data_IF_365036293536
#
_entry.id   IF_365036293536
#
_cell.length_a   1.000
_cell.length_b   1.000
_cell.length_c   1.000
_cell.angle_alpha   90.00
_cell.angle_beta   90.00
_cell.angle_gamma   90.00
#
_symmetry.space_group_name_H-M   'P 1'
#
loop_
_entity.id
_entity.type
_entity.pdbx_description
1 polymer ?
#
# COMPACT_ATOMS: atom_id res chain seq x y z
N UNK A 1 -16.51 -7.58 -8.36
CA UNK A 1 -15.54 -7.03 -7.94
C UNK A 1 -15.21 -5.53 -8.36
N UNK A 2 -14.62 -4.62 -6.50
CA UNK A 2 -15.30 -3.75 -6.68
C UNK A 2 -13.87 -2.43 -6.99
N UNK A 3 -14.31 -1.89 -8.05
CA UNK A 3 -13.59 -1.13 -8.53
C UNK A 3 -13.31 0.30 -7.97
N UNK A 4 -12.10 0.87 -6.86
CA UNK A 4 -12.43 2.19 -6.85
C UNK A 4 -11.31 3.01 -7.65
N UNK A 5 -11.68 4.03 -8.42
CA UNK A 5 -11.05 5.00 -9.09
C UNK A 5 -10.72 5.87 -8.54
N UNK A 6 -9.43 6.47 -8.77
CA UNK A 6 -8.23 7.53 -8.37
C UNK A 6 -7.18 6.84 -7.17
N UNK A 7 -7.46 5.39 -7.02
CA UNK A 7 -6.27 5.52 -5.61
C UNK A 7 -5.40 4.99 -6.49
N UNK A 8 -4.04 4.91 -5.54
CA UNK A 8 -3.39 4.29 -6.41
C UNK A 8 -2.96 2.98 -5.77
N UNK A 9 -3.34 2.57 -4.61
CA UNK A 9 -3.66 1.00 -4.00
C UNK A 9 -4.39 1.12 -2.83
N UNK A 10 -5.04 -0.30 -2.56
CA UNK A 10 -6.06 -0.55 -2.00
C UNK A 10 -6.02 -1.33 -0.80
N UNK A 11 -5.87 -1.38 0.38
CA UNK A 11 -5.74 -2.19 1.93
C UNK A 11 -7.12 -2.82 2.16
N UNK A 12 -6.80 -3.97 2.10
CA UNK A 12 -8.13 -5.01 2.73
C UNK A 12 -7.83 -5.73 3.47
N UNK A 13 -6.62 -6.11 4.52
CA UNK A 13 -5.96 -6.44 5.11
C UNK A 13 -5.31 -7.63 4.84
N UNK A 14 -5.24 -8.51 4.27
CA UNK A 14 -5.01 -9.87 4.25
C UNK A 14 -4.37 -9.33 2.91
N UNK A 15 -5.15 -8.86 1.91
CA UNK A 15 -5.16 -8.29 0.19
C UNK A 15 -4.46 -6.99 0.40
N UNK A 16 -3.79 -6.63 -0.38
CA UNK A 16 -3.64 -5.08 -1.05
C UNK A 16 -3.44 -5.42 -2.55
N UNK A 17 -3.90 -4.35 -2.99
CA UNK A 17 -3.76 -4.04 -4.57
C UNK A 17 -3.03 -2.94 -5.07
N UNK A 18 -2.62 -2.79 -6.11
CA UNK A 18 -1.90 -1.30 -6.65
C UNK A 18 -2.60 -1.27 -8.61
N UNK A 19 -2.45 0.05 -8.59
CA UNK A 19 -3.34 0.60 -10.12
C UNK A 19 -1.98 0.23 -10.86
N UNK A 20 -0.63 0.38 -10.89
CA UNK A 20 -0.21 0.21 -11.40
C UNK A 20 1.95 -0.17 -11.05
N UNK A 21 2.61 -0.23 -11.88
CA UNK A 21 4.19 -0.34 -11.40
C UNK A 21 4.20 0.76 -10.54
N UNK A 22 4.36 2.15 -10.75
CA UNK A 22 4.76 2.77 -9.74
C UNK A 22 3.88 3.05 -8.19
N UNK A 23 2.56 2.73 -8.48
CA UNK A 23 1.65 2.43 -7.22
C UNK A 23 2.34 1.30 -6.52
N UNK A 24 2.95 0.63 -7.43
CA UNK A 24 2.98 -0.89 -6.25
C UNK A 24 4.25 -0.67 -5.74
N UNK A 25 5.02 0.19 -6.39
CA UNK A 25 6.74 0.97 -5.59
C UNK A 25 6.06 1.38 -4.30
N UNK A 26 5.19 2.41 -4.31
CA UNK A 26 4.21 2.87 -2.67
C UNK A 26 3.76 2.05 -2.15
N UNK A 27 3.39 1.35 -2.88
CA UNK A 27 2.53 -0.25 -1.81
C UNK A 27 3.37 -1.02 -0.89
N UNK A 28 4.44 -1.55 -1.55
CA UNK A 28 5.98 -2.53 -1.14
C UNK A 28 6.32 -1.41 0.05
N UNK A 29 6.51 -0.36 0.04
CA UNK A 29 7.05 0.57 1.05
C UNK A 29 6.51 0.78 2.06
N UNK A 30 4.98 0.67 1.89
CA UNK A 30 4.03 0.60 2.64
C UNK A 30 3.69 -0.76 3.29
N UNK A 31 3.91 -1.73 3.15
CA UNK A 31 4.47 -3.03 3.91
C UNK A 31 5.37 -3.13 4.05
N UNK A 32 6.54 -2.72 3.76
CA UNK A 32 7.52 -2.53 4.79
C UNK A 32 7.43 -1.53 5.93
N UNK A 33 7.06 -0.81 5.93
CA UNK A 33 6.23 0.05 7.05
C UNK A 33 5.74 -0.35 8.22
N UNK A 34 4.85 -1.61 7.31
CA UNK A 34 3.69 -2.09 8.01
C UNK A 34 4.05 -3.18 8.71
N UNK A 35 5.14 -4.11 7.90
CA UNK A 35 5.57 -5.40 8.59
C UNK A 35 6.73 -5.13 9.85
N UNK A 36 7.28 -4.10 9.10
CA UNK A 36 8.89 -3.89 10.21
C UNK A 36 8.38 -2.79 11.13
N UNK A 37 8.88 -1.50 10.09
CA UNK A 37 9.23 0.20 10.85
C UNK A 37 8.99 1.16 9.70
N UNK A 38 8.81 2.10 10.27
CA UNK A 38 9.09 3.34 8.90
C UNK A 38 10.16 3.67 9.46
N UNK A 39 11.17 3.11 9.93
CA UNK A 39 12.61 3.77 9.42
C UNK A 39 13.22 2.80 8.36
N UNK A 40 12.78 1.41 8.58
CA UNK A 40 13.47 0.33 7.63
C UNK A 40 12.61 1.28 6.29
N UNK A 41 11.35 1.25 6.13
CA UNK A 41 10.53 1.80 4.84
C UNK A 41 11.11 2.87 4.47
N UNK A 42 11.80 4.34 5.00
CA UNK A 42 12.73 5.13 4.44
C UNK A 42 14.10 4.31 4.11
N UNK A 43 15.22 3.88 4.87
CA UNK A 43 16.03 3.12 4.59
C UNK A 43 15.84 2.87 3.14
N UNK A 44 15.17 2.03 2.71
CA UNK A 44 14.76 1.17 1.33
C UNK A 44 14.39 2.40 0.48
N UNK A 45 13.28 3.17 0.40
CA UNK A 45 12.99 4.31 -0.34
C UNK A 45 14.57 5.19 -0.73
N UNK A 46 15.39 5.66 0.32
CA UNK A 46 16.88 5.91 0.20
C UNK A 46 17.49 5.33 -0.62
N UNK A 47 18.11 4.14 -0.14
CA UNK A 47 18.91 3.24 -1.31
C UNK A 47 18.08 2.79 -2.78
N UNK A 48 16.42 3.17 -2.81
CA UNK A 48 16.18 2.87 -4.29
C UNK A 48 16.21 4.28 -4.88
N UNK A 49 16.35 5.52 -4.25
CA UNK A 49 16.93 6.91 -4.51
C UNK A 49 15.24 7.33 -5.36
N UNK A 50 14.13 6.43 -4.24
CA UNK A 50 12.64 6.49 -4.90
C UNK A 50 11.90 7.64 -3.72
N UNK A 51 11.42 9.03 -4.30
CA UNK A 51 10.75 9.58 -3.78
C UNK A 51 9.43 9.64 -3.02
N UNK A 52 9.77 8.37 -1.94
CA UNK A 52 8.28 8.00 -1.08
C UNK A 52 8.39 9.05 0.27
N UNK A 53 6.66 9.22 0.12
CA UNK A 53 6.32 9.78 1.43
C UNK A 53 5.14 8.86 1.97
N UNK A 54 5.03 8.42 3.22
CA UNK A 54 4.01 7.31 3.70
C UNK A 54 2.32 8.49 3.53
N UNK A 55 1.70 7.36 3.27
CA UNK A 55 0.42 7.42 2.68
C UNK A 55 -0.21 6.64 3.55
N UNK A 56 -1.74 7.04 4.23
CA UNK A 56 -2.34 6.70 4.47
C UNK A 56 -3.46 5.86 3.49
N UNK A 57 -3.48 4.35 3.95
CA UNK A 57 -4.10 2.89 2.93
C UNK A 57 -5.64 3.67 2.62
N UNK A 58 -6.16 3.43 1.79
CA UNK A 58 -7.91 3.36 1.80
C UNK A 58 -7.65 1.96 2.15
N UNK A 59 -8.34 2.07 3.43
CA UNK A 59 -8.59 0.67 4.52
C UNK A 59 -10.13 0.17 3.91
N UNK A 60 -10.31 -0.73 3.44
CA UNK A 60 -11.76 -1.25 3.12
C UNK A 60 -12.36 -2.12 4.04
N UNK A 61 -13.66 -1.77 4.42
CA UNK A 61 -13.99 -3.11 5.49
C UNK A 61 -14.25 -4.20 4.55
N UNK A 62 -13.16 -5.65 5.26
CA UNK A 62 -13.80 -6.65 4.30
C UNK A 62 -15.10 -7.01 5.23
N UNK A 63 -15.83 -6.92 4.48
CA UNK A 63 -17.40 -7.71 4.86
C UNK A 63 -17.46 -9.37 4.41
N UNK A 64 -17.49 -9.96 5.66
CA UNK A 64 -17.51 -10.82 6.01
C UNK A 64 -18.57 -11.59 5.12
N UNK A 65 -18.55 -12.27 4.33
CA UNK A 65 -19.84 -12.95 3.00
C UNK A 65 -20.96 -13.30 3.55
N UNK A 66 -21.57 -12.48 3.58
CA UNK A 66 -23.25 -12.87 3.63
C UNK A 66 -24.10 -12.30 2.24
N UNK A 67 -24.04 -12.90 1.44
CA UNK A 67 -25.22 -12.70 0.47
C UNK A 67 -25.16 -14.49 -0.44
#
# INVERSE_FOLDING_TARGET
MDVRTGQRWVDAGHIVTSAGVSAGIDMALHLVDRLEDAEMARSVAHAMEYPWSPQTPVTTPVGNGEA
#
